data_IF_373342454830
#
_entry.id   IF_373342454830
#
_cell.length_a   1.000
_cell.length_b   1.000
_cell.length_c   1.000
_cell.angle_alpha   90.00
_cell.angle_beta   90.00
_cell.angle_gamma   90.00
#
_symmetry.space_group_name_H-M   'P 1'
#
loop_
_entity.id
_entity.type
_entity.pdbx_description
1 polymer ?
#
# COMPACT_ATOMS: atom_id res chain seq x y z
N UNK A 1 0.57 9.41 -10.86
CA UNK A 1 0.25 8.90 -9.15
C UNK A 1 -1.40 8.91 -9.48
N UNK A 2 -2.07 10.70 -9.14
CA UNK A 2 -3.14 10.52 -9.60
C UNK A 2 -4.29 9.32 -10.28
N UNK A 3 -3.88 8.54 -11.61
CA UNK A 3 -4.37 7.69 -11.90
C UNK A 3 -4.32 6.46 -11.60
N UNK A 4 -3.60 6.20 -10.59
CA UNK A 4 -3.02 4.66 -9.93
C UNK A 4 -3.87 4.83 -8.19
N UNK A 5 -3.61 5.89 -7.88
CA UNK A 5 -4.79 6.42 -6.59
C UNK A 5 -6.36 5.75 -6.82
N UNK A 6 -6.34 6.52 -8.14
CA UNK A 6 -7.91 6.67 -8.60
C UNK A 6 -8.57 5.09 -9.24
N UNK A 7 -7.17 4.16 -9.96
CA UNK A 7 -7.61 3.10 -10.07
C UNK A 7 -7.81 2.09 -8.75
N UNK A 8 -6.68 2.03 -7.77
CA UNK A 8 -7.04 1.86 -6.42
C UNK A 8 -8.39 1.72 -5.84
N UNK A 9 -8.25 3.22 -6.05
CA UNK A 9 -10.07 3.44 -4.89
C UNK A 9 -11.00 3.25 -5.67
N UNK A 10 -11.25 2.64 -6.70
CA UNK A 10 -11.97 2.14 -7.64
C UNK A 10 -12.52 0.60 -7.64
N UNK A 11 -10.95 -0.10 -7.58
CA UNK A 11 -10.79 -1.57 -6.91
C UNK A 11 -11.47 -1.66 -5.77
N UNK A 12 -10.94 -1.03 -5.05
CA UNK A 12 -11.60 -1.40 -3.13
C UNK A 12 -12.79 -1.13 -2.84
N UNK A 13 -13.54 0.17 -3.87
CA UNK A 13 -14.78 0.48 -3.97
C UNK A 13 -15.55 -1.20 -4.53
N UNK A 14 -14.98 -1.62 -5.42
CA UNK A 14 -15.92 -2.48 -6.00
C UNK A 14 -15.92 -3.60 -5.09
N UNK A 15 -14.83 -4.00 -4.51
CA UNK A 15 -14.84 -5.26 -3.88
C UNK A 15 -15.52 -5.31 -2.95
N UNK A 16 -15.69 -3.83 -1.86
CA UNK A 16 -16.72 -3.48 -0.75
C UNK A 16 -18.13 -3.53 -1.26
N UNK A 17 -18.41 -3.49 -2.55
CA UNK A 17 -19.71 -3.13 -2.93
C UNK A 17 -20.21 -4.74 -3.05
N UNK A 18 -19.15 -5.91 -3.98
CA UNK A 18 -19.36 -6.99 -3.98
C UNK A 18 -19.81 -8.01 -2.49
N UNK A 19 -19.13 -7.03 -1.38
CA UNK A 19 -19.18 -7.71 -0.44
C UNK A 19 -20.41 -7.42 0.25
N UNK A 20 -21.38 -6.83 0.11
CA UNK A 20 -22.79 -5.96 0.70
C UNK A 20 -21.91 -5.28 1.76
N UNK A 21 -21.38 -4.44 1.85
CA UNK A 21 -20.72 -3.75 3.22
C UNK A 21 -21.77 -2.36 2.90
N UNK A 22 -22.47 -2.13 3.79
CA UNK A 22 -22.55 -0.77 4.14
C UNK A 22 -21.62 0.72 4.22
N UNK A 23 -22.01 1.60 3.39
CA UNK A 23 -20.65 2.64 3.08
C UNK A 23 -20.08 2.29 1.94
N UNK A 24 -19.57 1.27 1.14
CA UNK A 24 -18.45 0.59 0.36
C UNK A 24 -18.22 2.11 -0.77
N UNK A 25 -19.10 2.93 -1.08
CA UNK A 25 -18.40 4.02 -1.77
C UNK A 25 -17.88 5.35 -0.74
N UNK A 26 -18.11 5.56 0.45
CA UNK A 26 -17.42 5.97 1.55
C UNK A 26 -15.70 5.56 1.33
N UNK A 27 -16.03 4.29 1.96
CA UNK A 27 -14.64 3.95 2.04
C UNK A 27 -13.82 3.90 0.49
N UNK A 28 -14.56 3.88 -0.84
CA UNK A 28 -13.65 3.55 -1.65
C UNK A 28 -13.09 5.12 -1.89
N UNK A 29 -13.39 6.33 -1.78
CA UNK A 29 -13.35 7.72 -1.58
C UNK A 29 -12.47 7.79 -0.49
N UNK A 30 -12.43 7.40 0.74
CA UNK A 30 -11.04 7.65 1.92
C UNK A 30 -10.15 6.69 1.35
N UNK A 31 -9.90 5.45 0.75
CA UNK A 31 -8.74 5.17 0.11
C UNK A 31 -7.91 5.49 -1.23
N UNK A 32 -9.25 6.54 -1.83
CA UNK A 32 -8.91 7.22 -2.98
C UNK A 32 -7.61 8.38 -2.25
N UNK A 33 -7.99 9.02 -1.68
CA UNK A 33 -7.57 9.88 -0.90
C UNK A 33 -6.54 9.78 0.11
N UNK A 34 -6.45 8.77 1.08
CA UNK A 34 -5.27 7.96 1.21
C UNK A 34 -4.11 7.42 0.82
N UNK A 35 -4.25 6.92 -0.28
CA UNK A 35 -3.67 6.38 -1.20
C UNK A 35 -2.88 7.13 -1.72
N UNK A 36 -2.62 8.56 -1.36
CA UNK A 36 -1.36 9.85 -1.36
C UNK A 36 -0.14 8.88 -0.87
N UNK A 37 -0.42 8.79 0.41
CA UNK A 37 0.55 8.34 1.03
C UNK A 37 0.69 6.63 0.73
N UNK A 38 2.16 6.31 0.35
CA UNK A 38 2.30 5.02 0.02
C UNK A 38 3.00 4.21 1.20
N UNK A 39 2.22 3.19 1.09
CA UNK A 39 2.36 2.12 2.35
C UNK A 39 1.26 2.13 3.22
N UNK A 40 0.95 3.71 3.96
CA UNK A 40 0.22 3.85 5.13
C UNK A 40 -1.22 4.30 4.94
N UNK A 41 -1.28 5.00 3.44
CA UNK A 41 -2.69 4.94 3.28
C UNK A 41 -3.51 3.83 2.82
N UNK A 42 -2.97 2.48 2.29
CA UNK A 42 -3.46 1.66 1.94
C UNK A 42 -3.39 0.36 3.52
N UNK A 43 -2.83 0.65 3.59
CA UNK A 43 -2.48 -0.21 5.54
C UNK A 43 -4.07 0.90 6.19
N UNK A 44 -4.25 1.80 6.62
CA UNK A 44 -5.20 2.61 7.22
C UNK A 44 -6.98 1.90 6.58
N UNK A 45 -6.70 2.07 5.16
CA UNK A 45 -7.75 1.73 4.36
C UNK A 45 -8.38 0.57 4.18
N UNK A 46 -7.58 -0.32 4.66
CA UNK A 46 -7.76 -2.09 4.79
C UNK A 46 -8.43 -2.21 6.91
N UNK A 47 -7.50 -1.30 7.46
CA UNK A 47 -8.34 -1.21 8.90
C UNK A 47 -10.03 -0.21 8.99
N UNK A 48 -10.02 0.60 8.15
CA UNK A 48 -11.37 1.49 8.62
C UNK A 48 -12.79 0.58 8.06
N UNK A 49 -12.56 -0.38 7.03
CA UNK A 49 -13.94 -1.27 6.67
C UNK A 49 -14.08 -1.95 8.10
N UNK A 50 -13.39 -2.81 8.60
CA UNK A 50 -13.19 -3.83 9.95
C UNK A 50 -14.12 -3.49 11.17
N UNK A 51 -14.19 -2.57 11.58
CA UNK A 51 -15.39 -1.98 12.72
C UNK A 51 -16.50 -2.08 12.28
N UNK A 52 -16.68 -1.76 11.30
CA UNK A 52 -18.75 -1.45 9.95
C UNK A 52 -18.78 -3.02 9.42
N UNK A 53 -18.05 -4.18 9.31
CA UNK A 53 -18.23 -5.27 9.31
C UNK A 53 -18.47 -5.73 10.28
N UNK A 54 -17.88 -5.62 11.41
CA UNK A 54 -18.37 -6.77 12.67
C UNK A 54 -18.98 -5.94 12.91
N UNK A 55 -20.01 -4.85 13.38
CA UNK A 55 -20.99 -4.01 13.81
C UNK A 55 -22.35 -4.45 12.98
N UNK A 56 -21.80 -5.18 11.55
CA UNK A 56 -23.07 -5.20 10.82
C UNK A 56 -24.11 -6.89 10.94
N UNK A 57 -24.83 -6.61 12.16
CA UNK A 57 -25.67 -7.53 12.13
C UNK A 57 -26.84 -8.24 11.09
N UNK A 58 -26.62 -8.02 9.62
CA UNK A 58 -27.36 -8.57 8.71
C UNK A 58 -26.27 -9.82 7.96
N UNK A 59 -25.17 -9.66 8.07
CA UNK A 59 -23.71 -10.44 7.59
C UNK A 59 -24.30 -12.09 8.12
N UNK A 60 -24.48 -13.03 7.57
CA UNK A 60 -24.75 -14.48 8.14
C UNK A 60 -23.59 -14.83 8.84
N UNK A 61 -22.02 -14.37 8.59
CA UNK A 61 -20.77 -14.43 8.79
C UNK A 61 -20.04 -13.39 8.76
N UNK A 62 -20.27 -12.46 9.54
CA UNK A 62 -18.82 -11.09 9.47
C UNK A 62 -17.64 -11.08 9.44
N UNK A 63 -16.88 -12.76 10.11
CA UNK A 63 -15.56 -12.83 10.51
C UNK A 63 -15.57 -13.24 8.82
N UNK A 64 -15.91 -13.85 8.19
CA UNK A 64 -15.53 -14.53 7.22
C UNK A 64 -15.65 -12.87 6.05
N UNK A 65 -16.55 -12.31 6.06
CA UNK A 65 -16.55 -11.10 4.95
C UNK A 65 -15.57 -10.23 5.63
N UNK A 66 -15.19 -10.09 6.66
CA UNK A 66 -13.50 -10.06 7.27
C UNK A 66 -12.58 -9.91 6.57
N UNK A 67 -12.60 -11.59 6.36
CA UNK A 67 -11.32 -12.08 5.71
C UNK A 67 -11.16 -12.08 4.78
N UNK A 68 -12.53 -11.90 3.75
CA UNK A 68 -12.22 -11.69 2.74
C UNK A 68 -11.89 -10.54 2.12
N UNK A 69 -12.69 -9.13 2.26
CA UNK A 69 -12.02 -7.88 2.65
C UNK A 69 -10.63 -7.81 2.65
N UNK A 70 -10.10 -8.32 3.69
CA UNK A 70 -8.56 -7.74 4.14
C UNK A 70 -8.15 -8.72 2.85
N UNK A 71 -8.39 -9.92 3.13
CA UNK A 71 -7.29 -10.41 1.85
C UNK A 71 -7.44 -9.85 0.58
N UNK A 72 -8.95 -9.38 -0.13
CA UNK A 72 -8.72 -8.88 -1.42
C UNK A 72 -8.15 -7.58 -1.44
N UNK A 73 -8.32 -6.52 -0.59
CA UNK A 73 -7.54 -5.83 -0.65
C UNK A 73 -5.74 -5.76 -0.33
N UNK A 74 -5.06 -6.83 0.25
CA UNK A 74 -4.05 -7.25 0.44
C UNK A 74 -3.43 -8.06 -1.18
N UNK A 75 -4.49 -8.40 -1.61
CA UNK A 75 -4.08 -8.93 -3.15
C UNK A 75 -4.21 -7.45 -3.93
N UNK A 76 -5.11 -6.52 -4.24
CA UNK A 76 -4.82 -5.39 -5.03
C UNK A 76 -3.62 -4.47 -4.40
N UNK A 77 -3.25 -4.83 -3.50
CA UNK A 77 -2.07 -3.68 -2.77
C UNK A 77 -0.53 -4.02 -3.31
N UNK A 78 -0.52 -5.58 -3.44
CA UNK A 78 0.43 -6.59 -3.89
C UNK A 78 0.43 -6.45 -5.70
N UNK A 79 -0.38 -6.25 -6.53
CA UNK A 79 -0.93 -6.07 -7.49
C UNK A 79 -0.41 -4.73 -8.17
N UNK A 80 -1.02 -3.63 -7.03
CA UNK A 80 -0.66 -2.17 -7.46
C UNK A 80 0.72 -2.05 -7.21
N UNK A 81 1.61 -2.41 -6.08
CA UNK A 81 2.77 -2.31 -5.85
C UNK A 81 3.87 -3.06 -6.88
N UNK A 82 3.26 -3.72 -7.19
CA UNK A 82 4.08 -4.44 -8.45
C UNK A 82 3.94 -3.59 -9.76
N UNK A 83 2.99 -2.71 -10.04
CA UNK A 83 3.11 -1.90 -11.19
C UNK A 83 3.87 -0.85 -10.68
N UNK A 84 3.80 -0.48 -9.30
CA UNK A 84 4.80 0.86 -9.22
C UNK A 84 6.06 0.19 -8.93
N UNK A 85 6.50 -0.62 -8.65
CA UNK A 85 7.91 -1.64 -8.82
C UNK A 85 8.80 -1.75 -10.41
N UNK A 86 7.08 -1.86 -11.42
CA UNK A 86 7.67 -1.50 -12.59
C UNK A 86 7.81 -0.08 -13.41
N UNK A 87 7.62 0.21 -13.08
CA UNK A 87 7.32 1.70 -13.23
C UNK A 87 8.79 2.38 -12.80
N UNK A 88 8.96 1.95 -11.16
CA UNK A 88 10.38 2.13 -10.68
C UNK A 88 11.71 1.95 -11.65
N UNK A 89 11.60 0.83 -11.72
CA UNK A 89 12.68 -0.16 -12.63
C UNK A 89 12.16 0.60 -13.82
N UNK A 90 11.48 0.75 -14.68
CA UNK A 90 11.73 1.37 -16.23
C UNK A 90 12.47 2.95 -16.16
N UNK A 91 12.30 3.70 -14.42
CA UNK A 91 12.88 5.01 -14.48
C UNK A 91 14.46 4.67 -14.19
N UNK A 92 14.85 3.41 -13.97
CA UNK A 92 16.32 3.32 -13.19
C UNK A 92 16.97 2.45 -13.86
N UNK A 93 17.59 3.13 -15.29
CA UNK A 93 18.67 2.59 -16.04
C UNK A 93 20.02 3.02 -15.02
N UNK A 94 19.71 3.49 -14.25
CA UNK A 94 21.22 4.51 -13.46
C UNK A 94 21.27 3.77 -11.69
N UNK A 95 20.48 3.08 -11.18
CA UNK A 95 20.42 2.25 -10.01
C UNK A 95 20.85 0.90 -9.67
N UNK A 96 22.51 1.43 -10.20
CA UNK A 96 23.57 0.12 -10.22
C UNK A 96 24.07 0.74 -8.52
N UNK A 97 23.25 0.48 -7.37
CA UNK A 97 23.83 0.93 -6.08
C UNK A 97 24.14 -0.69 -6.07
N UNK A 98 25.42 -0.64 -5.29
CA UNK A 98 26.11 -1.57 -4.72
C UNK A 98 25.06 -2.98 -4.13
N UNK A 99 25.00 -3.95 -4.30
CA UNK A 99 23.61 -4.61 -3.36
C UNK A 99 23.99 -4.69 -1.66
N UNK A 100 25.02 -4.32 -1.14
CA UNK A 100 25.12 -4.41 0.25
C UNK A 100 24.88 -3.02 0.81
N UNK A 101 24.76 -2.15 -0.02
CA UNK A 101 24.29 -0.88 0.62
C UNK A 101 22.79 -1.22 0.87
N UNK A 102 21.87 -2.03 -0.38
CA UNK A 102 20.31 -1.96 -0.05
C UNK A 102 20.13 -2.83 0.99
N UNK A 103 20.95 -4.19 0.99
CA UNK A 103 21.24 -5.06 2.26
C UNK A 103 21.50 -4.18 3.53
N UNK A 104 22.39 -3.37 3.82
CA UNK A 104 22.56 -2.72 4.89
C UNK A 104 21.63 -1.85 5.22
N UNK A 105 20.91 -0.77 4.37
CA UNK A 105 19.76 -0.18 4.44
C UNK A 105 18.62 -0.59 5.05
N UNK A 106 18.23 -1.81 3.90
CA UNK A 106 17.05 -2.61 4.70
C UNK A 106 17.23 -3.44 6.23
N UNK A 107 18.66 -3.89 6.50
CA UNK A 107 19.23 -4.48 7.74
C UNK A 107 18.76 -3.20 8.97
N UNK A 108 19.25 -2.32 8.74
CA UNK A 108 19.01 -0.34 9.78
C UNK A 108 18.04 -0.26 9.78
N UNK A 109 16.83 0.11 8.93
CA UNK A 109 15.24 0.24 9.29
C UNK A 109 14.67 -0.57 9.29
N UNK A 110 15.11 -2.07 8.99
CA UNK A 110 14.13 -2.88 9.33
C UNK A 110 14.28 -3.77 11.20
N UNK A 111 15.76 -3.46 11.58
CA UNK A 111 15.62 -3.06 13.06
C UNK A 111 15.21 -2.12 13.83
N UNK A 112 14.83 -0.88 12.90
CA UNK A 112 14.73 0.41 13.80
C UNK A 112 12.99 0.18 13.94
N UNK A 113 12.30 -0.04 12.68
CA UNK A 113 10.60 -0.09 12.60
C UNK A 113 10.34 -1.68 12.71
N UNK A 114 11.26 -2.63 12.28
CA UNK A 114 9.99 -4.06 11.58
C UNK A 114 10.18 -3.50 9.88
N UNK A 115 8.78 -4.47 9.78
CA UNK A 115 8.76 -4.94 8.39
C UNK A 115 8.49 -3.40 7.90
N UNK A 116 7.89 -2.51 8.80
CA UNK A 116 7.58 -1.26 7.95
C UNK A 116 9.02 -0.44 7.54
N UNK A 117 10.06 -0.42 8.36
CA UNK A 117 11.31 -0.27 8.02
C UNK A 117 11.35 -0.65 6.78
N UNK A 118 11.66 -1.71 6.36
CA UNK A 118 12.34 -2.71 5.71
C UNK A 118 11.59 -2.34 4.13
N UNK A 119 10.08 -1.44 4.38
CA UNK A 119 9.69 -1.11 3.45
C UNK A 119 10.08 0.80 2.89
N UNK A 120 10.22 1.62 4.14
CA UNK A 120 10.99 2.53 3.89
C UNK A 120 12.35 2.67 3.49
N UNK A 121 13.00 1.85 3.53
CA UNK A 121 14.42 1.69 3.48
C UNK A 121 14.59 2.13 2.10
N UNK A 122 14.37 1.65 0.99
CA UNK A 122 14.33 1.96 -0.63
C UNK A 122 13.95 3.12 -1.03
N UNK A 123 12.88 3.80 -0.49
CA UNK A 123 12.46 5.53 -0.73
C UNK A 123 13.74 6.06 -0.26
N UNK A 124 14.20 5.94 1.13
CA UNK A 124 14.83 6.73 1.41
C UNK A 124 16.15 6.51 0.93
N UNK A 125 16.94 5.43 0.42
CA UNK A 125 18.22 5.32 0.04
C UNK A 125 18.08 5.89 -1.49
N UNK A 126 17.13 6.04 -1.84
CA UNK A 126 16.77 7.02 -3.54
C UNK A 126 16.96 8.23 -2.91
N UNK A 127 16.33 8.58 -1.92
CA UNK A 127 16.79 10.32 -1.35
C UNK A 127 18.01 10.61 -1.13
N UNK A 128 18.67 9.71 -0.33
CA UNK A 128 19.97 10.03 0.32
C UNK A 128 20.65 10.11 -0.94
N UNK A 129 20.97 8.93 -2.36
CA UNK A 129 21.69 8.63 -3.18
C UNK A 129 21.22 10.19 -4.00
N UNK A 130 20.06 10.64 -4.04
CA UNK A 130 19.88 12.05 -4.97
C UNK A 130 20.61 13.19 -4.20
N UNK A 131 20.19 13.30 -2.76
CA UNK A 131 20.82 14.39 -2.26
C UNK A 131 22.43 14.40 -2.45
N UNK A 132 23.17 13.38 -2.00
CA UNK A 132 24.83 13.01 -2.18
C UNK A 132 25.09 13.37 -3.56
N UNK A 133 24.26 13.14 -4.85
CA UNK A 133 24.64 13.68 -6.06
C UNK A 133 24.18 14.84 -6.44
N UNK A 134 23.34 15.15 -5.89
CA UNK A 134 22.68 16.68 -6.19
C UNK A 134 24.25 17.46 -5.76
N UNK A 135 24.84 17.39 -5.17
CA UNK A 135 25.96 18.84 -4.32
C UNK A 135 27.38 18.10 -5.24
N UNK A 136 27.20 17.47 -5.99
CA UNK A 136 28.37 17.08 -6.98
C UNK A 136 28.85 17.39 -8.60
#
# INVERSE_FOLDING_TARGET
>A
KTLACFGYGVCVGALLAFLSIDLASVFALATFALNYVPEVGPFIAMVLPSPVILLDSRLDRPFLVLLTAVSGQLALKFAFSNIIEVKLIESDKKLRMHPVMILLSVGVFGYLWGPTGMLLSVPLMALMKISLFSDL
#
